data_IF_442231450827
#
_entry.id   IF_442231450827
#
_cell.length_a   1.000
_cell.length_b   1.000
_cell.length_c   1.000
_cell.angle_alpha   90.00
_cell.angle_beta   90.00
_cell.angle_gamma   90.00
#
_symmetry.space_group_name_H-M   'P 1'
#
loop_
_entity.id
_entity.type
_entity.pdbx_description
1 polymer ?
#
# COMPACT_ATOMS: atom_id res chain seq x y z
N UNK A 1 22.89 29.75 -17.37
CA UNK A 1 22.56 29.38 -18.25
C UNK A 1 21.86 28.16 -17.81
N UNK A 2 21.08 27.74 -17.19
CA UNK A 2 21.18 26.44 -16.65
C UNK A 2 19.62 25.50 -17.08
N UNK A 3 19.70 25.06 -18.06
CA UNK A 3 18.68 24.15 -18.92
C UNK A 3 18.87 22.81 -18.22
N UNK A 4 18.23 21.92 -17.59
CA UNK A 4 17.78 21.30 -17.14
C UNK A 4 16.40 20.29 -16.69
N UNK A 5 15.29 19.87 -17.50
CA UNK A 5 14.44 19.30 -17.62
C UNK A 5 13.20 19.26 -16.59
N UNK A 6 12.50 20.02 -16.72
CA UNK A 6 11.13 19.78 -16.21
C UNK A 6 10.21 18.41 -16.86
N UNK A 7 10.36 17.16 -16.25
CA UNK A 7 9.58 16.49 -17.16
C UNK A 7 8.12 16.60 -16.62
N UNK A 8 7.38 17.06 -17.73
CA UNK A 8 5.85 17.07 -18.18
C UNK A 8 5.60 16.05 -18.72
N UNK A 9 4.49 15.62 -17.53
CA UNK A 9 3.93 14.33 -18.24
C UNK A 9 2.46 15.10 -19.09
N UNK A 10 2.54 14.48 -20.11
CA UNK A 10 1.44 15.05 -21.49
C UNK A 10 -0.12 14.53 -20.81
N UNK A 11 -0.66 15.20 -21.25
CA UNK A 11 -2.24 15.02 -21.27
C UNK A 11 -2.65 14.78 -22.36
N UNK A 12 -2.98 13.39 -22.46
CA UNK A 12 -3.73 12.85 -23.79
C UNK A 12 -5.50 13.08 -24.00
N UNK A 13 -5.64 13.73 -24.36
CA UNK A 13 -7.42 13.97 -24.60
C UNK A 13 -7.97 12.88 -25.62
N UNK A 14 -8.23 11.90 -25.08
CA UNK A 14 -9.38 11.49 -25.76
C UNK A 14 -9.44 9.69 -25.82
N UNK A 15 -9.64 8.95 -24.25
CA UNK A 15 -11.21 7.72 -24.67
C UNK A 15 -11.52 7.23 -23.14
N UNK A 16 -12.87 7.37 -23.56
CA UNK A 16 -13.71 6.93 -22.24
C UNK A 16 -13.04 5.92 -21.16
N UNK A 17 -12.29 5.85 -20.91
CA UNK A 17 -11.52 5.17 -19.68
C UNK A 17 -11.84 5.33 -18.39
N UNK A 18 -12.82 5.10 -17.29
CA UNK A 18 -12.89 5.73 -16.13
C UNK A 18 -11.29 5.24 -15.17
N UNK A 19 -10.64 6.23 -15.69
CA UNK A 19 -9.47 6.06 -15.05
C UNK A 19 -9.31 6.67 -13.45
N UNK A 20 -9.64 5.36 -12.79
CA UNK A 20 -9.85 5.59 -11.16
C UNK A 20 -8.51 6.05 -10.74
N UNK A 21 -8.21 6.80 -9.50
CA UNK A 21 -6.98 7.53 -9.69
C UNK A 21 -6.54 6.67 -7.90
N UNK A 22 -5.36 6.15 -7.90
CA UNK A 22 -5.34 5.03 -6.87
C UNK A 22 -4.45 6.20 -5.94
N UNK A 23 -4.38 6.01 -4.60
CA UNK A 23 -3.08 6.27 -3.87
C UNK A 23 -2.51 4.60 -2.91
N UNK A 24 -1.48 4.23 -3.28
CA UNK A 24 -0.86 2.95 -2.76
C UNK A 24 -0.15 3.79 -1.17
N UNK A 25 -0.59 3.64 -0.08
CA UNK A 25 0.06 3.47 1.20
C UNK A 25 0.79 2.10 1.63
N UNK A 26 2.33 2.65 1.27
CA UNK A 26 3.00 1.63 1.51
C UNK A 26 3.71 1.97 3.19
N UNK A 27 5.08 0.67 4.05
CA UNK A 27 5.36 0.79 5.33
C UNK A 27 6.43 2.30 5.32
N UNK A 28 6.70 3.05 4.09
CA UNK A 28 7.76 4.08 4.18
C UNK A 28 7.25 5.16 3.69
N UNK A 29 5.95 5.34 3.40
CA UNK A 29 5.46 6.47 2.30
C UNK A 29 5.40 7.90 3.80
N UNK A 30 5.32 8.97 3.12
CA UNK A 30 5.88 10.26 4.04
C UNK A 30 3.76 10.53 4.41
N UNK A 31 3.38 10.40 5.36
CA UNK A 31 1.68 10.80 5.84
C UNK A 31 1.79 12.00 5.18
N UNK A 32 2.32 12.83 5.51
CA UNK A 32 2.28 14.44 5.13
C UNK A 32 1.92 14.17 3.34
N UNK A 33 2.96 13.79 3.02
CA UNK A 33 2.68 13.65 1.07
C UNK A 33 1.50 12.98 0.48
N UNK A 34 1.06 12.19 1.49
CA UNK A 34 0.06 11.52 1.10
C UNK A 34 -0.77 12.15 0.93
N UNK A 35 -1.17 12.51 2.22
CA UNK A 35 -2.65 13.53 2.77
C UNK A 35 -2.65 14.41 1.25
N UNK A 36 -1.22 16.02 1.66
CA UNK A 36 -1.28 16.53 0.73
C UNK A 36 -1.52 16.19 -1.19
N UNK A 37 -1.27 15.21 -1.60
CA UNK A 37 -1.76 14.51 -2.59
C UNK A 37 -2.89 14.41 -2.59
N UNK A 38 -3.74 13.96 -1.61
CA UNK A 38 -4.77 13.36 -1.93
C UNK A 38 -5.98 14.78 -1.73
N UNK A 39 -5.51 15.91 -0.95
CA UNK A 39 -6.65 16.74 -0.63
C UNK A 39 -6.24 17.64 -2.30
N UNK A 40 -4.74 18.14 -2.55
CA UNK A 40 -5.05 18.45 -4.07
C UNK A 40 -5.77 17.56 -5.30
N UNK A 41 -5.94 16.63 -4.98
CA UNK A 41 -7.32 15.61 -5.90
C UNK A 41 -8.59 16.16 -5.75
N UNK A 42 -8.65 16.53 -4.53
CA UNK A 42 -10.06 16.07 -4.19
C UNK A 42 -10.31 17.68 -4.85
N UNK A 43 -9.70 18.88 -4.28
CA UNK A 43 -9.44 19.77 -4.75
C UNK A 43 -9.81 20.26 -6.43
N UNK A 44 -8.93 19.36 -7.12
CA UNK A 44 -8.85 19.83 -8.51
C UNK A 44 -9.96 18.63 -9.12
N UNK A 45 -10.55 17.91 -8.68
CA UNK A 45 -11.41 16.86 -8.98
C UNK A 45 -12.87 16.65 -7.64
N UNK A 46 -13.56 17.36 -7.90
CA UNK A 46 -14.41 17.30 -6.89
C UNK A 46 -15.24 15.94 -7.05
N UNK A 47 -15.49 15.61 -8.10
CA UNK A 47 -16.57 14.89 -8.04
C UNK A 47 -16.29 13.26 -8.59
N UNK A 48 -15.57 13.05 -7.96
CA UNK A 48 -14.17 12.02 -8.82
C UNK A 48 -13.96 11.19 -7.71
N UNK A 49 -14.29 10.22 -7.72
CA UNK A 49 -13.61 9.03 -6.14
C UNK A 49 -12.06 8.57 -6.43
N UNK A 50 -11.46 9.03 -5.25
CA UNK A 50 -10.15 8.68 -4.58
C UNK A 50 -10.51 7.00 -3.83
N UNK A 51 -9.55 5.97 -4.21
CA UNK A 51 -8.99 5.01 -3.81
C UNK A 51 -7.50 5.18 -3.34
N UNK A 52 -7.94 4.97 -2.16
CA UNK A 52 -6.52 4.86 -1.19
C UNK A 52 -6.39 2.81 -0.58
N UNK A 53 -5.45 2.73 -0.52
CA UNK A 53 -4.99 0.79 -0.98
C UNK A 53 -4.10 0.74 -0.34
N UNK A 54 -3.75 -0.22 0.41
CA UNK A 54 -2.26 -1.09 0.86
C UNK A 54 -2.13 -2.50 -0.14
N UNK A 55 -0.66 -2.85 -0.28
CA UNK A 55 -0.46 -4.26 -0.93
C UNK A 55 -0.62 -5.14 -0.18
N UNK A 56 -1.03 -6.23 -0.18
CA UNK A 56 -1.37 -7.75 0.71
C UNK A 56 -0.22 -8.38 0.68
N UNK A 57 1.31 -8.05 0.18
CA UNK A 57 2.59 -8.31 0.74
C UNK A 57 3.08 -7.33 2.09
N UNK A 58 2.15 -6.21 1.97
CA UNK A 58 2.85 -4.95 2.97
C UNK A 58 2.00 -4.99 4.21
N UNK A 59 0.98 -6.14 4.54
CA UNK A 59 -0.10 -6.49 5.51
C UNK A 59 0.93 -6.29 6.73
N UNK A 60 2.12 -5.84 7.43
CA UNK A 60 2.63 -5.59 8.64
C UNK A 60 1.65 -4.91 9.72
N UNK A 61 2.08 -5.13 10.62
CA UNK A 61 1.21 -4.21 11.74
C UNK A 61 1.50 -2.65 11.45
N UNK A 62 2.15 -1.95 10.65
CA UNK A 62 2.58 -0.94 10.58
C UNK A 62 1.44 -0.09 9.61
N UNK A 63 1.77 -1.23 8.32
CA UNK A 63 0.59 -0.71 7.37
C UNK A 63 -0.65 -0.04 7.23
N UNK A 64 -1.49 -1.00 7.50
CA UNK A 64 -2.87 -0.87 8.00
C UNK A 64 -3.18 0.19 8.70
N UNK A 65 -2.73 0.29 10.09
CA UNK A 65 -2.93 1.29 11.04
C UNK A 65 -2.77 2.87 10.48
N UNK A 66 -1.85 2.66 9.45
CA UNK A 66 -1.03 3.99 8.50
C UNK A 66 -2.23 4.45 7.68
N UNK A 67 -2.26 3.07 7.01
CA UNK A 67 -3.94 3.76 5.85
C UNK A 67 -4.81 4.30 6.61
N UNK A 68 -5.65 4.10 7.71
CA UNK A 68 -6.58 4.39 8.49
C UNK A 68 -5.72 6.32 9.04
N UNK A 69 -4.81 6.39 9.39
CA UNK A 69 -4.18 7.42 10.21
C UNK A 69 -4.52 8.66 8.56
N UNK A 70 -4.14 7.82 7.74
CA UNK A 70 -3.61 8.63 6.43
C UNK A 70 -5.47 9.11 6.06
N UNK A 71 -6.04 7.99 5.96
CA UNK A 71 -8.04 8.53 5.71
C UNK A 71 -8.42 9.52 6.58
N UNK A 72 -8.36 9.09 7.72
CA UNK A 72 -8.50 9.79 9.08
C UNK A 72 -8.33 11.42 8.74
N UNK A 73 -7.02 11.40 8.28
CA UNK A 73 -6.13 12.74 8.41
C UNK A 73 -6.87 13.71 7.65
N UNK A 74 -7.19 12.94 6.14
CA UNK A 74 -7.81 13.46 4.76
C UNK A 74 -8.87 13.84 5.11
N UNK A 75 -10.12 13.31 5.89
CA UNK A 75 -11.44 13.76 6.51
C UNK A 75 -11.13 14.99 7.29
N UNK A 76 -10.43 14.93 8.27
CA UNK A 76 -10.58 16.03 9.02
C UNK A 76 -9.81 17.08 8.30
N UNK A 77 -9.05 16.75 7.68
CA UNK A 77 -8.63 18.34 6.94
C UNK A 77 -9.40 18.55 5.99
N UNK A 78 -10.07 18.06 4.95
CA UNK A 78 -11.03 18.36 3.98
C UNK A 78 -12.17 18.99 4.62
N UNK A 79 -13.17 18.49 5.49
CA UNK A 79 -14.36 19.09 6.52
C UNK A 79 -14.23 20.35 6.76
N UNK A 80 -13.08 21.14 7.10
CA UNK A 80 -12.39 22.86 7.39
C UNK A 80 -12.91 23.26 6.02
N UNK A 81 -12.37 23.00 5.03
CA UNK A 81 -12.74 23.75 3.57
C UNK A 81 -14.21 23.38 3.18
N UNK A 82 -14.96 22.29 3.28
CA UNK A 82 -16.05 21.89 2.74
C UNK A 82 -17.69 21.08 4.23
N UNK A 83 -18.44 22.08 3.70
CA UNK A 83 -19.33 21.24 5.30
C UNK A 83 -19.78 20.42 4.55
N UNK A 84 -20.34 19.56 3.58
CA UNK A 84 -20.54 18.62 2.61
C UNK A 84 -19.40 17.51 3.55
N UNK A 85 -19.83 16.35 3.55
CA UNK A 85 -19.39 15.26 4.29
C UNK A 85 -18.71 14.16 3.00
N UNK A 86 -17.87 13.78 3.10
CA UNK A 86 -17.35 12.93 2.31
C UNK A 86 -17.50 11.66 2.39
N UNK A 87 -17.91 10.78 1.15
CA UNK A 87 -18.70 9.22 1.56
C UNK A 87 -17.42 8.39 1.40
N UNK A 88 -16.99 7.72 2.16
CA UNK A 88 -16.13 6.57 2.33
C UNK A 88 -16.96 4.85 2.30
N UNK A 89 -16.39 4.30 1.17
CA UNK A 89 -16.48 2.72 1.26
C UNK A 89 -15.37 1.70 1.26
N UNK A 90 -15.61 0.75 1.84
CA UNK A 90 -14.73 0.23 2.47
C UNK A 90 -14.20 -1.65 1.98
N UNK A 91 -13.32 -1.69 0.77
CA UNK A 91 -13.53 -3.13 0.45
C UNK A 91 -11.97 -4.09 1.44
N UNK A 92 -12.36 -5.15 1.72
CA UNK A 92 -11.28 -5.98 2.32
C UNK A 92 -11.70 -7.66 1.12
N UNK A 93 -10.08 -7.69 0.82
CA UNK A 93 -9.90 -8.39 0.27
C UNK A 93 -8.78 -9.47 0.78
N UNK A 94 -8.99 -11.13 0.37
CA UNK A 94 -8.44 -11.93 1.44
C UNK A 94 -7.02 -12.29 0.24
N UNK A 95 -6.14 -12.36 0.63
CA UNK A 95 -5.01 -13.37 -0.81
C UNK A 95 -4.52 -15.22 -0.11
N UNK A 96 -4.77 -15.53 -0.22
CA UNK A 96 -4.03 -16.83 0.04
C UNK A 96 -2.70 -17.23 -0.58
N UNK A 97 -1.99 -17.10 0.60
CA UNK A 97 -0.83 -17.09 0.24
C UNK A 97 -0.15 -18.89 0.11
N UNK A 98 -0.21 -19.10 -1.18
CA UNK A 98 0.33 -20.37 -1.07
C UNK A 98 1.12 -20.71 -0.33
N UNK A 99 0.80 -22.48 0.36
CA UNK A 99 1.81 -22.26 1.17
C UNK A 99 3.17 -22.92 0.41
N UNK A 100 4.51 -22.29 0.40
CA UNK A 100 5.50 -22.60 -0.04
C UNK A 100 5.51 -24.27 -0.15
N UNK A 101 5.63 -25.03 -1.39
CA UNK A 101 6.16 -26.29 -1.28
C UNK A 101 7.83 -26.54 -0.67
N UNK A 102 7.20 -26.96 0.58
CA UNK A 102 8.79 -27.42 1.47
C UNK A 102 9.25 -28.37 0.31
N UNK A 103 10.16 -27.81 -0.80
CA UNK A 103 10.79 -29.13 -1.34
C UNK A 103 12.04 -29.43 -0.43
N UNK A 104 11.79 -30.73 0.53
CA UNK A 104 12.55 -31.08 1.19
C UNK A 104 11.86 -32.43 2.24
N UNK A 105 12.09 -33.21 2.37
CA UNK A 105 11.53 -34.12 3.33
C UNK A 105 10.96 -33.50 4.78
N UNK A 106 9.47 -33.76 4.71
CA UNK A 106 8.61 -33.28 5.61
C UNK A 106 9.00 -32.29 6.64
N UNK A 107 8.27 -30.91 6.46
CA UNK A 107 8.31 -30.23 7.50
C UNK A 107 8.35 -30.30 8.92
N UNK A 108 7.64 -31.76 8.95
CA UNK A 108 7.19 -32.61 10.62
C UNK A 108 8.76 -33.20 10.75
N UNK A 109 9.88 -33.85 10.33
CA UNK A 109 10.73 -34.20 10.67
C UNK A 109 11.98 -33.32 10.52
N UNK A 110 12.03 -32.15 9.64
CA UNK A 110 12.84 -31.01 10.01
C UNK A 110 12.37 -30.38 11.41
N UNK A 111 11.34 -30.19 12.28
CA UNK A 111 11.61 -29.68 12.84
C UNK A 111 11.37 -30.80 14.34
N UNK A 112 11.34 -31.67 13.88
CA UNK A 112 11.83 -32.56 14.94
C UNK A 112 13.15 -33.34 15.17
N UNK A 113 13.93 -33.24 13.85
CA UNK A 113 15.69 -32.97 13.83
C UNK A 113 15.97 -31.93 14.62
N UNK A 114 15.73 -30.32 14.43
CA UNK A 114 16.07 -29.27 15.11
C UNK A 114 15.82 -29.27 16.77
N UNK A 115 14.80 -29.95 17.13
CA UNK A 115 14.14 -30.09 18.58
C UNK A 115 15.42 -30.84 19.09
N UNK A 116 15.74 -31.86 18.18
CA UNK A 116 16.84 -33.13 18.78
C UNK A 116 17.93 -32.64 19.41
N UNK A 117 18.13 -31.34 19.05
CA UNK A 117 19.36 -30.54 19.96
C UNK A 117 21.19 -30.97 19.74
N UNK A 118 20.97 -31.82 18.81
CA UNK A 118 22.27 -32.33 18.09
C UNK A 118 22.90 -31.73 16.93
N UNK A 119 23.68 -30.88 17.40
CA UNK A 119 24.76 -29.41 16.37
C UNK A 119 25.61 -30.57 15.87
N UNK A 120 25.12 -31.24 14.90
CA UNK A 120 26.43 -32.30 13.90
C UNK A 120 27.02 -30.73 13.17
N UNK A 121 27.80 -30.07 13.38
CA UNK A 121 29.05 -29.64 12.82
C UNK A 121 29.82 -30.60 11.64
N UNK A 122 29.19 -30.82 10.21
CA UNK A 122 29.73 -31.58 9.55
C UNK A 122 31.01 -30.51 8.64
N UNK A 123 32.16 -30.74 8.82
CA UNK A 123 33.03 -29.65 8.32
C UNK A 123 33.10 -29.61 6.41
N UNK A 124 33.02 -28.69 5.84
CA UNK A 124 33.18 -28.63 4.47
C UNK A 124 34.26 -29.48 4.40
N UNK A 125 34.34 -30.18 3.01
CA UNK A 125 35.54 -31.01 2.06
C UNK A 125 36.01 -30.23 1.25
#
# INVERSE_FOLDING_TARGET
MDLEQTATQEGDPDNGADTTFSIRVARNGKIRALVKKALEFFQANPDRPLVLYSSPSEISASTIPKLISVVEIIKREYLKGYPVGLHQFNQLLFEERSQVPVEGKNRASALLLALEGSSQCVPPQ
#
